data_IF_740665753852
#
_entry.id   IF_740665753852
#
_cell.length_a   1.000
_cell.length_b   1.000
_cell.length_c   1.000
_cell.angle_alpha   90.00
_cell.angle_beta   90.00
_cell.angle_gamma   90.00
#
_symmetry.space_group_name_H-M   'P 1'
#
loop_
_entity.id
_entity.type
_entity.pdbx_description
1 polymer ?
#
# COMPACT_ATOMS: atom_id res chain seq x y z
N UNK A 1 -8.19 -4.77 -3.59
CA UNK A 1 -8.93 -3.16 -3.67
C UNK A 1 -8.07 -2.09 -3.85
N UNK A 2 -8.24 -0.97 -4.30
CA UNK A 2 -7.40 0.32 -4.33
C UNK A 2 -8.45 1.40 -3.70
N UNK A 3 -7.93 2.21 -3.06
CA UNK A 3 -8.63 3.48 -2.60
C UNK A 3 -8.03 4.65 -3.13
N UNK A 4 -8.13 5.69 -3.58
CA UNK A 4 -7.51 6.77 -4.19
C UNK A 4 -8.54 7.97 -3.15
N UNK A 5 -7.54 8.51 -2.54
CA UNK A 5 -7.99 9.97 -1.63
C UNK A 5 -8.09 10.76 -2.57
N UNK A 6 -8.94 11.96 -1.68
CA UNK A 6 -9.02 13.16 -3.11
C UNK A 6 -7.72 14.15 -2.81
N UNK A 7 -6.43 13.77 -3.03
CA UNK A 7 -5.33 14.29 -2.47
C UNK A 7 -3.93 13.80 -3.55
N UNK A 8 -2.87 14.91 -3.86
CA UNK A 8 -1.97 14.79 -4.58
C UNK A 8 -1.21 14.54 -4.66
N UNK A 9 -0.08 13.62 -4.62
CA UNK A 9 1.46 13.57 -3.58
C UNK A 9 2.19 13.97 -5.12
N UNK A 10 2.94 14.68 -5.18
CA UNK A 10 4.34 15.12 -6.35
C UNK A 10 4.99 13.68 -6.38
N UNK A 11 5.03 12.68 -7.22
CA UNK A 11 6.25 12.26 -7.32
C UNK A 11 7.84 13.20 -7.04
N UNK A 12 7.89 13.85 -7.65
CA UNK A 12 9.08 14.57 -7.43
C UNK A 12 9.52 14.94 -6.04
N UNK A 13 7.99 15.42 -5.72
CA UNK A 13 8.54 16.02 -4.13
C UNK A 13 9.07 14.50 -3.20
N UNK A 14 8.26 13.67 -3.65
CA UNK A 14 8.42 12.20 -2.25
C UNK A 14 9.87 11.45 -2.92
N UNK A 15 10.56 11.69 -4.44
CA UNK A 15 11.76 11.34 -4.81
C UNK A 15 12.96 12.25 -4.38
N UNK A 16 12.23 13.97 -4.02
CA UNK A 16 13.21 14.42 -3.33
C UNK A 16 13.86 14.02 -2.22
N UNK A 17 12.53 13.84 -1.33
CA UNK A 17 12.55 13.13 0.52
C UNK A 17 13.07 12.32 0.19
N UNK A 18 12.77 10.90 -0.35
CA UNK A 18 13.61 9.92 -0.37
C UNK A 18 14.82 9.56 -0.52
N UNK A 19 15.20 10.17 -1.35
CA UNK A 19 16.99 10.15 -1.80
C UNK A 19 17.72 10.97 -0.34
N UNK A 20 17.22 12.04 0.16
CA UNK A 20 18.01 12.17 1.36
C UNK A 20 17.88 10.87 2.67
N UNK A 21 17.44 10.03 2.23
CA UNK A 21 17.34 8.88 3.04
C UNK A 21 17.96 7.92 2.41
N UNK A 22 18.42 7.53 0.79
CA UNK A 22 18.91 6.95 0.53
C UNK A 22 20.48 6.61 0.64
N UNK A 23 21.00 7.43 1.64
CA UNK A 23 22.37 7.47 2.09
C UNK A 23 22.56 6.15 3.04
N UNK A 24 21.71 5.62 3.42
CA UNK A 24 21.58 4.26 4.10
C UNK A 24 21.92 3.08 3.61
N UNK A 25 22.68 2.48 3.20
CA UNK A 25 22.94 1.17 2.32
C UNK A 25 22.22 -0.10 3.12
N UNK A 26 20.95 -0.53 2.37
CA UNK A 26 20.31 -1.87 2.83
C UNK A 26 20.24 -2.53 1.44
N UNK A 27 20.78 -3.72 2.36
CA UNK A 27 20.88 -4.99 1.25
C UNK A 27 19.56 -4.94 0.25
N UNK A 28 19.28 -5.71 -0.64
CA UNK A 28 18.19 -5.50 -1.74
C UNK A 28 17.48 -6.93 -1.12
N UNK A 29 16.31 -7.62 -0.47
CA UNK A 29 15.68 -8.46 -0.58
C UNK A 29 15.77 -9.07 -1.95
N UNK A 30 15.91 -10.91 -1.63
CA UNK A 30 15.82 -11.20 -2.60
C UNK A 30 14.61 -12.14 -3.48
N UNK A 31 13.82 -11.52 -4.09
CA UNK A 31 12.59 -11.79 -4.45
C UNK A 31 12.17 -12.73 -5.20
N UNK A 32 13.39 -13.72 -5.29
CA UNK A 32 13.44 -15.11 -6.81
C UNK A 32 13.07 -15.40 -5.50
N UNK A 33 13.64 -15.88 -4.97
CA UNK A 33 13.29 -16.94 -3.34
C UNK A 33 11.96 -16.70 -2.27
N UNK A 34 11.47 -15.59 -3.15
CA UNK A 34 9.99 -14.80 -1.45
C UNK A 34 9.24 -15.81 -2.51
N UNK A 35 9.35 -16.12 -3.69
CA UNK A 35 8.00 -16.65 -4.88
C UNK A 35 7.77 -18.15 -4.28
N UNK A 36 8.80 -19.17 -4.22
CA UNK A 36 8.96 -20.27 -4.03
C UNK A 36 8.44 -20.71 -2.68
N UNK A 37 7.67 -19.93 -1.60
CA UNK A 37 7.46 -20.13 -0.51
C UNK A 37 5.98 -20.24 -1.04
N UNK A 38 5.25 -21.30 -0.18
CA UNK A 38 3.45 -21.24 0.14
C UNK A 38 3.02 -20.40 1.01
N UNK A 39 3.73 -19.33 1.81
CA UNK A 39 3.56 -18.16 2.10
C UNK A 39 3.97 -17.07 1.96
N UNK A 40 3.11 -16.03 1.14
CA UNK A 40 3.73 -14.80 0.71
C UNK A 40 4.38 -13.44 2.37
N UNK A 41 5.70 -13.75 1.90
CA UNK A 41 5.89 -13.24 3.64
C UNK A 41 5.93 -11.51 3.26
N UNK A 42 4.19 -11.37 3.56
CA UNK A 42 4.24 -9.55 3.17
C UNK A 42 5.37 -8.82 3.88
N UNK A 43 6.29 -9.16 5.35
CA UNK A 43 6.91 -8.48 5.64
C UNK A 43 8.43 -8.09 4.76
N UNK A 44 8.60 -8.24 3.50
CA UNK A 44 9.34 -7.98 2.57
C UNK A 44 8.52 -7.18 1.54
N UNK A 45 7.37 -6.69 1.47
CA UNK A 45 7.00 -5.32 0.72
C UNK A 45 6.62 -3.95 1.43
N UNK A 46 7.77 -4.23 1.54
CA UNK A 46 7.46 -2.47 2.75
C UNK A 46 7.80 -1.42 1.20
N UNK A 47 7.10 -0.70 1.04
CA UNK A 47 7.39 0.34 0.18
C UNK A 47 8.15 1.58 0.78
N UNK A 48 9.50 1.81 0.71
CA UNK A 48 10.06 2.75 0.54
C UNK A 48 9.52 4.35 1.12
N UNK A 49 8.24 4.72 0.49
CA UNK A 49 7.84 6.19 0.40
C UNK A 49 6.62 6.42 1.91
N UNK A 50 6.76 4.80 2.49
CA UNK A 50 5.53 4.66 3.39
C UNK A 50 5.98 5.77 4.75
N UNK A 51 7.36 5.72 4.66
CA UNK A 51 7.58 6.69 5.95
C UNK A 51 7.94 7.82 5.80
N UNK A 52 7.49 8.39 4.94
CA UNK A 52 8.22 9.66 4.58
C UNK A 52 6.31 10.44 4.39
N UNK A 53 6.12 9.12 3.47
CA UNK A 53 4.34 10.13 3.12
C UNK A 53 3.76 10.16 4.22
N UNK A 54 3.46 9.04 5.26
CA UNK A 54 2.58 8.42 6.22
C UNK A 54 3.47 9.58 7.14
N UNK A 55 4.11 9.88 7.55
CA UNK A 55 4.95 11.14 8.15
C UNK A 55 4.44 12.77 7.40
N UNK A 56 4.26 13.18 6.59
CA UNK A 56 3.83 14.12 5.90
C UNK A 56 2.66 13.93 5.88
N UNK A 57 1.45 13.22 5.44
CA UNK A 57 0.21 12.83 4.88
C UNK A 57 -0.18 11.79 6.19
N UNK A 58 -0.51 11.99 7.16
CA UNK A 58 -0.58 11.08 8.13
C UNK A 58 -2.05 10.44 7.90
N UNK A 59 -3.22 10.97 7.45
CA UNK A 59 -4.57 10.44 6.54
C UNK A 59 -3.99 9.45 5.67
N UNK A 60 -3.40 9.44 4.97
CA UNK A 60 -3.04 8.26 3.90
C UNK A 60 -2.34 6.67 4.73
N UNK A 61 -1.75 7.31 6.03
CA UNK A 61 -1.44 6.23 6.71
C UNK A 61 -2.68 5.43 7.59
N UNK A 62 -3.60 6.14 7.85
CA UNK A 62 -4.54 5.82 8.34
C UNK A 62 -5.70 4.91 7.68
N UNK A 63 -5.67 5.17 6.26
CA UNK A 63 -6.47 4.34 5.00
C UNK A 63 -5.65 3.18 5.23
N UNK A 64 -4.64 2.62 5.61
CA UNK A 64 -3.72 1.50 5.51
C UNK A 64 -3.88 0.87 6.58
N UNK A 65 -4.07 1.51 8.08
CA UNK A 65 -4.22 0.94 9.34
C UNK A 65 -5.76 0.48 9.03
N UNK A 66 -6.72 1.64 8.75
CA UNK A 66 -8.25 0.81 8.47
C UNK A 66 -8.53 -0.34 7.49
N UNK A 67 -7.79 -0.32 6.39
CA UNK A 67 -7.30 -1.86 5.44
C UNK A 67 -7.20 -2.62 6.21
N UNK A 68 -6.20 -2.87 7.18
CA UNK A 68 -6.03 -3.97 8.01
C UNK A 68 -6.54 -4.39 8.90
N UNK A 69 -7.10 -3.27 9.74
CA UNK A 69 -8.57 -3.62 10.76
C UNK A 69 -9.27 -4.11 10.07
N UNK A 70 -9.89 -4.17 8.81
CA UNK A 70 -11.20 -4.36 8.18
C UNK A 70 -10.61 -5.73 7.14
N UNK A 71 -9.81 -7.07 8.15
CA UNK A 71 -9.38 -7.85 6.93
C UNK A 71 -8.96 -8.18 5.93
N UNK A 72 -8.01 -6.88 5.39
CA UNK A 72 -7.06 -6.92 4.57
C UNK A 72 -6.16 -7.91 4.60
N UNK A 73 -5.31 -8.68 4.31
CA UNK A 73 -4.03 -9.66 4.75
C UNK A 73 -3.09 -8.61 4.52
N UNK A 74 -2.60 -7.57 3.39
CA UNK A 74 -1.96 -6.51 3.63
C UNK A 74 -2.71 -5.46 3.32
N UNK A 75 -2.07 -4.52 3.16
CA UNK A 75 -2.09 -2.91 2.75
C UNK A 75 -0.82 -2.46 2.58
N UNK A 76 -0.77 -1.70 1.38
CA UNK A 76 0.38 -0.95 1.30
C UNK A 76 0.41 0.74 0.71
N UNK A 77 1.07 1.60 0.40
CA UNK A 77 0.93 2.34 -0.14
C UNK A 77 1.29 2.45 -2.16
N UNK A 78 0.36 2.60 -3.12
CA UNK A 78 0.78 2.20 -4.30
C UNK A 78 1.97 3.19 -4.99
N UNK A 79 3.58 3.07 -5.60
CA UNK A 79 4.23 4.02 -5.69
C UNK A 79 4.63 5.04 -4.61
N UNK A 80 4.81 6.27 -5.87
CA UNK A 80 5.16 7.13 -4.72
C UNK A 80 3.67 7.84 -3.92
N UNK A 81 2.48 7.22 -3.60
CA UNK A 81 1.01 7.70 -3.48
C UNK A 81 0.26 8.55 -4.32
N UNK A 82 -0.57 9.07 -4.26
CA UNK A 82 -1.35 8.53 -3.18
C UNK A 82 -2.23 7.62 -2.75
N UNK A 83 -2.34 7.12 -3.42
CA UNK A 83 -3.12 5.14 -3.52
C UNK A 83 -2.76 4.53 -2.84
N UNK A 84 -3.79 3.84 -1.96
CA UNK A 84 -3.13 3.21 -0.82
C UNK A 84 -3.71 1.25 -1.37
N UNK A 85 -3.50 0.53 -1.90
CA UNK A 85 -3.99 -0.49 -2.19
C UNK A 85 -4.17 -1.48 -0.73
N UNK A 86 -5.28 -2.78 -0.84
CA UNK A 86 -5.54 -3.83 0.26
C UNK A 86 -5.56 -5.01 -0.88
N UNK A 87 -5.08 -6.25 0.12
CA UNK A 87 -5.39 -7.35 -0.84
C UNK A 87 -6.25 -8.24 0.36
N UNK A 88 -7.29 -9.05 0.16
CA UNK A 88 -8.41 -9.69 0.49
C UNK A 88 -8.02 -11.11 0.11
N UNK A 89 -8.70 -11.77 0.92
CA UNK A 89 -8.10 -13.65 0.90
C UNK A 89 -9.85 -13.73 -0.08
N UNK A 90 -10.71 -12.91 0.09
CA UNK A 90 -12.18 -13.28 -0.90
C UNK A 90 -12.85 -11.58 -0.81
N UNK A 91 -13.57 -11.76 -1.86
CA UNK A 91 -13.98 -10.85 -2.64
C UNK A 91 -15.23 -10.02 -1.72
N UNK A 92 -15.86 -10.73 -0.63
CA UNK A 92 -16.92 -10.52 0.55
C UNK A 92 -16.13 -9.39 1.13
N UNK A 93 -15.20 -9.93 2.03
CA UNK A 93 -14.32 -9.03 2.79
C UNK A 93 -13.67 -7.26 1.79
N UNK A 94 -13.53 -7.66 0.91
CA UNK A 94 -13.17 -6.35 0.15
C UNK A 94 -14.05 -5.60 -0.12
N UNK A 95 -15.45 -6.40 -0.81
CA UNK A 95 -16.61 -5.51 -0.21
C UNK A 95 -17.23 -4.44 0.75
N UNK A 96 -16.98 -5.37 2.17
CA UNK A 96 -17.43 -4.89 3.11
C UNK A 96 -16.17 -3.46 3.43
N UNK A 97 -15.60 -3.72 3.68
CA UNK A 97 -14.17 -2.86 3.19
C UNK A 97 -14.48 -1.61 2.44
N UNK A 98 -14.69 -2.11 1.29
CA UNK A 98 -15.33 -0.49 0.38
C UNK A 98 -16.19 0.50 0.62
N UNK A 99 -17.13 -0.30 1.77
CA UNK A 99 -18.16 0.20 1.94
C UNK A 99 -17.63 1.90 2.82
N UNK A 100 -16.70 1.30 3.56
CA UNK A 100 -16.24 2.26 4.88
C UNK A 100 -15.54 3.31 4.26
N UNK A 101 -14.97 3.17 3.19
CA UNK A 101 -13.77 4.33 2.00
C UNK A 101 -14.89 5.03 1.10
N UNK A 102 -15.57 4.44 0.34
CA UNK A 102 -16.83 4.95 -0.61
C UNK A 102 -17.21 6.20 -0.31
N UNK A 103 -17.76 6.54 0.70
CA UNK A 103 -18.53 7.59 1.32
C UNK A 103 -17.36 9.06 0.69
N UNK A 104 -15.91 8.75 1.20
CA UNK A 104 -15.37 9.86 0.95
C UNK A 104 -13.91 10.09 0.11
N UNK A 105 -13.53 8.52 -0.41
CA UNK A 105 -12.88 8.19 -1.44
C UNK A 105 -13.13 7.80 -2.79
N UNK A 106 -12.73 7.55 -3.40
CA UNK A 106 -12.78 6.88 -4.66
C UNK A 106 -12.42 5.91 -4.76
N UNK A 107 -13.02 4.79 -4.61
CA UNK A 107 -12.49 3.04 -4.65
C UNK A 107 -12.51 2.28 -5.81
N UNK A 108 -11.73 1.43 -5.78
CA UNK A 108 -11.95 0.56 -7.01
C UNK A 108 -11.49 -0.93 -6.72
N UNK A 109 -12.49 -2.02 -7.12
CA UNK A 109 -12.68 -3.41 -6.51
C UNK A 109 -11.75 -4.22 -8.06
N UNK A 110 -10.74 -4.59 -7.84
CA UNK A 110 -10.04 -5.37 -9.06
C UNK A 110 -9.52 -7.29 -8.02
N UNK A 111 -9.57 -7.51 -9.47
CA UNK A 111 -8.76 -9.20 -9.00
C UNK A 111 -7.32 -9.01 -9.65
N UNK A 112 -6.12 -9.78 -8.94
CA UNK A 112 -5.22 -9.93 -9.52
C UNK A 112 -5.07 -11.11 -10.37
N UNK A 113 -4.16 -10.63 -12.02
CA UNK A 113 -4.29 -11.29 -12.68
C UNK A 113 -3.14 -12.89 -12.53
N UNK A 114 -3.89 -13.99 -12.67
CA UNK A 114 -3.42 -15.52 -12.44
C UNK A 114 -3.10 -15.48 -14.29
N UNK A 115 -1.35 -15.41 -14.22
CA UNK A 115 -0.68 -16.19 -14.95
C UNK A 115 -0.37 -17.98 -15.11
#
# INVERSE_FOLDING_TARGET
>A
MVIIPGMHISTKWAYSRLRKKLETGGKAPNFAGLIERSEIPFQFFENDFEKIVFSTYPEIGLIKDQLLANKARFASLSGSGSAVFGLFDNDADARSAELLFSASNKTMLTRTLIR
#
